data_IF_987122358838
#
_entry.id   IF_987122358838
#
_cell.length_a   1.000
_cell.length_b   1.000
_cell.length_c   1.000
_cell.angle_alpha   90.00
_cell.angle_beta   90.00
_cell.angle_gamma   90.00
#
_symmetry.space_group_name_H-M   'P 1'
#
loop_
_entity.id
_entity.type
_entity.pdbx_description
1 polymer ?
#
# COMPACT_ATOMS: atom_id res chain seq x y z
N UNK A 1 14.47 -16.71 -3.47
CA UNK A 1 12.92 -16.59 -3.24
C UNK A 1 12.16 -17.96 -4.78
N UNK A 2 11.15 -18.05 -3.31
CA UNK A 2 9.77 -18.99 -4.12
C UNK A 2 8.96 -18.80 -3.34
N UNK A 3 7.63 -18.18 -4.03
CA UNK A 3 6.38 -17.66 -3.73
C UNK A 3 5.08 -18.63 -3.97
N UNK A 4 4.66 -19.81 -2.88
CA UNK A 4 3.39 -20.31 -3.04
C UNK A 4 2.07 -19.79 -2.32
N UNK A 5 1.08 -19.66 -3.15
CA UNK A 5 -0.20 -18.49 -3.47
C UNK A 5 -1.39 -19.51 -3.09
N UNK A 6 -2.10 -19.73 -2.37
CA UNK A 6 -4.03 -20.35 -2.19
C UNK A 6 -4.65 -19.22 -2.00
N UNK A 7 -5.97 -19.64 -2.92
CA UNK A 7 -7.01 -19.08 -2.51
C UNK A 7 -7.82 -19.83 -2.49
N UNK A 8 -8.60 -19.92 -1.41
CA UNK A 8 -9.47 -21.29 -1.41
C UNK A 8 -10.69 -19.93 -0.10
N UNK A 9 -12.32 -19.87 -1.63
CA UNK A 9 -13.24 -19.59 -0.78
C UNK A 9 -13.87 -20.26 0.43
N UNK A 10 -13.86 -19.92 1.32
CA UNK A 10 -14.21 -20.75 2.84
C UNK A 10 -16.12 -20.57 2.71
N UNK A 11 -16.56 -19.35 2.55
CA UNK A 11 -17.77 -19.60 2.06
C UNK A 11 -18.46 -18.36 1.36
N UNK A 12 -19.32 -18.02 1.75
CA UNK A 12 -20.31 -17.09 0.71
C UNK A 12 -19.85 -15.82 0.86
N UNK A 13 -18.92 -15.35 2.06
CA UNK A 13 -18.60 -13.91 1.86
C UNK A 13 -17.08 -13.85 2.25
N UNK A 14 -16.13 -14.55 2.41
CA UNK A 14 -14.35 -14.78 2.82
C UNK A 14 -13.94 -15.71 1.47
N UNK A 15 -13.34 -15.25 1.35
CA UNK A 15 -11.91 -15.87 0.54
C UNK A 15 -10.76 -15.71 1.41
N UNK A 16 -10.14 -16.88 1.60
CA UNK A 16 -8.91 -16.82 2.58
C UNK A 16 -7.50 -17.07 1.36
N UNK A 17 -6.80 -15.96 1.42
CA UNK A 17 -5.90 -15.96 0.67
C UNK A 17 -4.60 -16.52 1.66
N UNK A 18 -3.85 -17.55 1.13
CA UNK A 18 -2.40 -17.81 2.04
C UNK A 18 -2.08 -17.85 1.04
N UNK A 19 -0.30 -17.41 1.89
CA UNK A 19 0.93 -17.27 0.81
C UNK A 19 2.07 -18.46 1.39
N UNK A 20 2.84 -18.91 1.28
CA UNK A 20 4.22 -19.73 1.74
C UNK A 20 5.54 -19.14 1.00
N UNK A 21 6.79 -18.21 1.97
CA UNK A 21 7.66 -18.04 1.37
C UNK A 21 8.78 -19.05 1.42
N UNK A 22 9.25 -19.22 0.13
CA UNK A 22 10.35 -20.13 0.50
C UNK A 22 11.76 -19.66 0.77
N UNK A 23 12.62 -18.70 1.18
CA UNK A 23 13.88 -18.13 0.84
C UNK A 23 14.68 -18.03 1.96
N UNK A 24 15.40 -19.06 1.58
CA UNK A 24 16.54 -19.37 2.67
C UNK A 24 17.91 -18.35 2.90
N UNK A 25 17.54 -17.40 1.32
CA UNK A 25 18.85 -16.06 1.42
C UNK A 25 18.20 -15.55 2.67
N UNK A 26 17.26 -15.21 3.07
CA UNK A 26 16.51 -14.21 3.99
C UNK A 26 15.84 -14.44 4.97
N UNK A 27 15.42 -15.48 5.03
CA UNK A 27 14.89 -16.00 6.41
C UNK A 27 15.29 -17.69 6.92
N UNK A 28 15.58 -17.80 8.02
CA UNK A 28 15.91 -19.27 8.41
C UNK A 28 14.77 -20.38 8.29
N UNK A 29 13.62 -20.24 7.52
CA UNK A 29 12.66 -21.31 7.73
C UNK A 29 12.06 -20.66 6.83
N UNK A 30 11.08 -21.54 6.05
CA UNK A 30 9.89 -20.66 5.39
C UNK A 30 8.61 -20.93 6.31
N UNK A 31 7.97 -19.70 5.68
CA UNK A 31 6.99 -19.55 6.78
C UNK A 31 5.26 -19.29 6.13
N UNK A 32 4.71 -19.37 7.01
CA UNK A 32 3.29 -19.16 5.92
C UNK A 32 2.16 -17.62 6.79
N UNK A 33 1.77 -17.25 5.53
CA UNK A 33 0.79 -16.08 6.22
C UNK A 33 -0.19 -16.18 6.09
N UNK A 34 -1.63 -16.39 6.55
CA UNK A 34 -3.21 -16.58 6.05
C UNK A 34 -4.09 -14.97 6.52
N UNK A 35 -4.68 -14.65 5.32
CA UNK A 35 -5.38 -13.51 4.96
C UNK A 35 -6.77 -13.62 5.06
N UNK A 36 -7.60 -13.67 6.29
CA UNK A 36 -9.30 -13.51 5.58
C UNK A 36 -9.63 -12.84 4.40
N UNK A 37 -10.16 -12.52 3.56
CA UNK A 37 -10.31 -11.20 2.82
C UNK A 37 -11.86 -11.16 2.48
N UNK A 38 -12.60 -10.37 3.14
CA UNK A 38 -13.95 -9.99 2.97
C UNK A 38 -14.83 -9.85 1.64
N UNK A 39 -15.47 -10.25 0.88
CA UNK A 39 -16.43 -9.94 -0.21
C UNK A 39 -16.17 -8.25 0.09
N UNK A 40 -15.95 -7.53 -1.15
CA UNK A 40 -16.47 -6.28 -1.66
C UNK A 40 -16.88 -6.15 -2.65
N UNK A 41 -17.91 -5.41 -2.67
CA UNK A 41 -18.77 -4.84 -4.08
C UNK A 41 -18.29 -4.36 -4.59
N UNK A 42 -17.16 -3.09 -3.90
CA UNK A 42 -16.48 -2.41 -4.97
C UNK A 42 -15.87 -3.17 -6.11
N UNK A 43 -15.19 -2.14 -6.99
CA UNK A 43 -14.30 -2.28 -8.66
C UNK A 43 -12.90 -2.42 -7.36
N UNK A 44 -12.03 -3.44 -8.33
CA UNK A 44 -10.81 -3.45 -7.69
C UNK A 44 -10.12 -3.55 -8.96
N UNK A 45 -8.77 -1.52 -8.55
CA UNK A 45 -8.14 -0.87 -9.18
C UNK A 45 -6.82 -1.62 -9.27
N UNK A 46 -6.03 -1.51 -10.22
CA UNK A 46 -4.84 -1.90 -10.09
C UNK A 46 -4.20 -0.91 -9.12
N UNK A 47 -3.08 -1.65 -8.52
CA UNK A 47 -2.44 -1.23 -7.10
C UNK A 47 -1.68 0.32 -7.94
N UNK A 48 -1.17 0.49 -8.97
CA UNK A 48 -0.37 1.65 -9.89
C UNK A 48 -1.39 2.20 -10.01
N UNK A 49 -2.22 2.54 -10.53
CA UNK A 49 -3.89 3.24 -10.58
C UNK A 49 -3.37 4.36 -9.92
N UNK A 50 -2.91 5.70 -10.21
CA UNK A 50 -2.80 6.66 -9.40
C UNK A 50 -3.95 7.74 -9.92
N UNK A 51 -4.61 7.45 -10.59
CA UNK A 51 -5.80 8.31 -10.92
C UNK A 51 -6.41 8.67 -9.75
N UNK A 52 -6.54 10.04 -9.40
CA UNK A 52 -7.12 10.44 -7.74
C UNK A 52 -6.26 10.81 -7.06
N UNK A 53 -5.04 10.31 -6.83
CA UNK A 53 -4.22 10.43 -5.88
C UNK A 53 -3.72 11.87 -5.99
N UNK A 54 -3.87 12.77 -5.38
CA UNK A 54 -3.96 14.33 -5.36
C UNK A 54 -2.54 14.27 -3.44
N UNK A 55 -1.88 13.53 -3.09
CA UNK A 55 -1.35 13.79 -2.58
C UNK A 55 0.06 14.18 -2.96
N UNK A 56 0.84 13.82 -4.39
CA UNK A 56 2.06 14.38 -4.92
C UNK A 56 2.15 16.27 -4.82
N UNK A 57 0.66 16.08 -5.76
CA UNK A 57 0.52 18.14 -6.02
C UNK A 57 0.08 18.59 -4.08
N UNK A 58 -0.55 17.74 -3.78
CA UNK A 58 -1.02 18.66 -2.02
C UNK A 58 0.71 18.65 -1.08
N UNK A 59 1.43 17.45 -1.32
CA UNK A 59 3.15 18.22 -0.44
C UNK A 59 3.53 18.95 -1.07
N UNK A 60 3.52 18.91 -2.53
CA UNK A 60 4.31 19.87 -3.32
C UNK A 60 4.07 21.41 -2.75
N UNK A 61 2.49 22.10 -3.06
CA UNK A 61 1.66 23.11 -2.34
C UNK A 61 2.35 23.35 -1.06
N UNK A 62 2.03 22.17 -0.23
CA UNK A 62 2.05 22.44 1.04
C UNK A 62 3.33 23.38 1.16
N UNK A 63 4.68 22.82 0.50
CA UNK A 63 5.93 22.95 1.17
C UNK A 63 6.59 24.41 0.30
N UNK A 64 5.34 24.73 -0.60
CA UNK A 64 5.89 25.94 -1.37
C UNK A 64 5.12 26.88 -0.71
N UNK A 65 3.81 26.41 0.44
CA UNK A 65 3.83 27.08 1.32
C UNK A 65 4.20 27.44 2.30
N UNK A 66 5.30 26.49 2.86
CA UNK A 66 6.13 26.97 4.06
C UNK A 66 7.94 27.97 3.41
N UNK A 67 8.00 27.25 1.96
CA UNK A 67 9.25 28.67 1.28
C UNK A 67 8.57 29.65 1.43
N UNK A 68 7.39 30.39 1.19
CA UNK A 68 6.72 31.81 0.81
C UNK A 68 6.42 32.14 2.32
N UNK A 69 6.53 31.61 3.65
CA UNK A 69 5.90 32.07 4.64
C UNK A 69 7.41 32.44 5.27
N UNK A 70 8.43 31.44 4.82
CA UNK A 70 9.86 31.96 5.12
C UNK A 70 10.51 32.96 4.85
N UNK A 71 10.23 33.13 3.23
CA UNK A 71 10.65 34.19 2.72
C UNK A 71 10.11 35.94 2.75
N UNK A 72 8.39 35.70 3.29
CA UNK A 72 7.76 36.71 4.32
C UNK A 72 8.48 37.35 5.43
N UNK A 73 9.30 36.63 6.12
CA UNK A 73 9.78 36.53 7.67
C UNK A 73 11.11 37.48 7.02
N UNK A 74 11.99 36.33 5.98
CA UNK A 74 12.72 37.85 5.97
C UNK A 74 13.02 39.19 5.26
N UNK A 75 11.68 38.79 4.25
CA UNK A 75 11.72 40.35 3.80
C UNK A 75 11.44 41.67 4.46
N UNK A 76 10.46 41.11 5.59
CA UNK A 76 10.07 41.94 7.10
C UNK A 76 10.92 42.39 8.38
N UNK A 77 12.44 41.39 8.21
CA UNK A 77 13.60 42.14 8.77
C UNK A 77 14.21 43.31 7.63
#
# INVERSE_FOLDING_TARGET
MHLVERFKRTDADTLLYEFTVDDPATWTSRWTASIPMARSHDRMYEYACHEGNYAMPAMLAGARADEAAEAQKTSKR
#
